data_IF_614238811324
#
_entry.id   IF_614238811324
#
_cell.length_a   1.000
_cell.length_b   1.000
_cell.length_c   1.000
_cell.angle_alpha   90.00
_cell.angle_beta   90.00
_cell.angle_gamma   90.00
#
_symmetry.space_group_name_H-M   'P 1'
#
loop_
_entity.id
_entity.type
_entity.pdbx_description
1 polymer ?
#
# COMPACT_ATOMS: atom_id res chain seq x y z
N UNK A 1 21.47 4.79 -20.61
CA UNK A 1 21.20 4.23 -18.55
C UNK A 1 20.07 3.21 -18.92
N UNK A 2 20.10 2.60 -18.44
CA UNK A 2 18.83 1.74 -18.15
C UNK A 2 18.75 2.10 -16.72
N UNK A 3 17.16 2.51 -16.54
CA UNK A 3 16.50 2.44 -15.30
C UNK A 3 15.92 1.56 -15.47
N UNK A 4 15.94 0.60 -14.18
CA UNK A 4 15.84 -0.72 -13.59
C UNK A 4 14.04 -0.20 -13.15
N UNK A 5 13.09 -0.23 -14.01
CA UNK A 5 11.89 0.16 -13.37
C UNK A 5 11.48 -0.82 -12.44
N UNK A 6 11.73 -0.76 -11.18
CA UNK A 6 10.96 -2.09 -10.39
C UNK A 6 8.96 -1.69 -9.99
N UNK A 7 8.59 -2.96 -10.86
CA UNK A 7 6.86 -3.21 -10.38
C UNK A 7 7.07 -3.75 -9.39
N UNK A 8 5.82 -3.16 -8.47
CA UNK A 8 4.99 -3.54 -7.67
C UNK A 8 4.38 -4.87 -7.74
N UNK A 9 5.01 -5.66 -6.87
CA UNK A 9 4.74 -7.23 -6.97
C UNK A 9 3.25 -7.57 -6.42
N UNK A 10 3.51 -7.28 -5.09
CA UNK A 10 2.56 -7.71 -3.85
C UNK A 10 1.84 -6.67 -2.91
N UNK A 11 1.45 -6.81 -2.31
CA UNK A 11 1.04 -5.98 -1.14
C UNK A 11 0.62 -6.67 0.16
N UNK A 12 1.41 -5.63 0.61
CA UNK A 12 0.77 -6.35 2.78
C UNK A 12 0.10 -5.53 3.25
N UNK A 13 -0.90 -5.71 3.62
CA UNK A 13 -1.87 -4.82 4.73
C UNK A 13 -1.73 -5.42 6.42
N UNK A 14 -1.29 -3.95 7.09
CA UNK A 14 -1.89 -4.24 8.34
C UNK A 14 -2.23 -3.30 8.77
N UNK A 15 -3.45 -3.62 10.04
CA UNK A 15 -4.11 -2.72 10.84
C UNK A 15 -2.95 -1.44 11.21
N UNK A 16 -3.54 -0.86 12.04
CA UNK A 16 -2.77 0.14 12.44
C UNK A 16 -2.22 -0.12 13.89
N UNK A 17 -3.41 -1.23 14.42
CA UNK A 17 -2.52 -2.07 15.62
C UNK A 17 -1.60 -3.11 15.71
N UNK A 18 -2.11 -3.89 14.41
CA UNK A 18 -0.99 -4.63 14.74
C UNK A 18 0.99 -4.21 14.45
N UNK A 19 0.91 -3.24 14.25
CA UNK A 19 2.46 -2.31 13.68
C UNK A 19 2.69 -1.25 14.58
N UNK A 20 3.97 -1.60 14.74
CA UNK A 20 4.59 0.19 15.46
C UNK A 20 5.69 0.53 14.04
N UNK A 21 5.58 1.67 14.24
CA UNK A 21 6.63 2.16 13.19
C UNK A 21 7.46 3.60 13.80
N UNK A 22 8.75 3.28 13.32
CA UNK A 22 9.91 3.63 13.64
C UNK A 22 10.36 4.57 12.70
N UNK A 23 9.92 6.04 12.57
CA UNK A 23 10.11 6.64 11.47
C UNK A 23 10.88 8.41 12.23
N UNK A 24 11.93 8.91 11.07
CA UNK A 24 12.22 10.62 11.40
C UNK A 24 11.98 11.06 10.12
N UNK A 25 11.57 12.49 10.48
CA UNK A 25 11.27 13.60 9.81
C UNK A 25 12.63 13.88 8.49
N UNK A 26 12.21 13.74 7.38
CA UNK A 26 13.44 13.76 6.45
C UNK A 26 14.01 12.50 6.02
N UNK A 27 13.94 11.47 6.98
CA UNK A 27 14.89 10.05 6.99
C UNK A 27 13.65 9.30 5.23
N UNK A 28 14.65 9.00 4.44
CA UNK A 28 14.14 7.72 3.51
C UNK A 28 13.59 6.74 3.86
N UNK A 29 13.91 6.25 5.03
CA UNK A 29 13.79 4.93 5.99
C UNK A 29 13.23 5.22 7.13
N UNK A 30 12.12 4.15 7.16
CA UNK A 30 11.21 3.56 8.28
C UNK A 30 11.36 2.18 8.57
N UNK A 31 11.74 1.99 10.05
CA UNK A 31 11.66 0.62 10.79
C UNK A 31 10.04 0.50 10.88
N UNK A 32 9.55 -0.87 10.50
CA UNK A 32 8.36 -1.62 10.84
C UNK A 32 8.16 -2.47 11.60
N UNK A 33 7.91 -2.54 12.79
CA UNK A 33 7.57 -3.50 13.40
C UNK A 33 6.15 -4.07 13.59
N UNK A 34 6.24 -5.67 13.15
CA UNK A 34 4.89 -6.03 13.08
C UNK A 34 4.89 -7.22 14.22
N UNK A 35 3.42 -7.14 14.65
CA UNK A 35 2.52 -7.74 15.43
C UNK A 35 1.98 -8.76 15.66
N UNK A 36 1.27 -9.03 14.36
CA UNK A 36 0.42 -9.57 14.03
C UNK A 36 0.99 -10.12 12.12
N UNK A 37 0.49 -11.36 11.65
CA UNK A 37 0.38 -11.23 10.28
C UNK A 37 -0.10 -10.25 9.75
N UNK A 38 0.36 -10.06 8.81
CA UNK A 38 -0.66 -9.00 7.64
C UNK A 38 -1.35 -9.60 6.00
N UNK A 39 -1.92 -9.37 5.80
CA UNK A 39 -2.85 -9.88 4.66
C UNK A 39 -2.05 -9.61 3.37
N UNK A 40 -1.49 -10.70 2.55
CA UNK A 40 -0.83 -10.39 1.47
C UNK A 40 -2.11 -10.34 0.31
N UNK A 41 -1.46 -9.15 -0.40
CA UNK A 41 -2.55 -9.26 -1.47
C UNK A 41 -1.63 -9.23 -2.94
N UNK A 42 -1.81 -10.59 -3.75
CA UNK A 42 -1.36 -10.14 -4.90
C UNK A 42 -1.91 -9.59 -6.45
N UNK A 43 -1.33 -8.80 -6.67
CA UNK A 43 -1.28 -7.80 -7.78
C UNK A 43 -0.60 -7.77 -8.96
N UNK A 44 -1.47 -7.98 -9.68
CA UNK A 44 -0.77 -8.34 -11.39
C UNK A 44 -0.73 -6.58 -12.30
N UNK A 45 -1.10 -6.02 -11.65
CA UNK A 45 -0.56 -4.52 -11.50
C UNK A 45 -0.96 -3.71 -10.81
N UNK A 46 -0.12 -2.94 -10.39
CA UNK A 46 -0.42 -2.34 -9.56
C UNK A 46 0.58 -0.22 -9.66
N UNK A 47 0.28 0.03 -9.89
CA UNK A 47 0.55 2.11 -9.67
C UNK A 47 0.42 3.09 -8.87
N UNK A 48 1.24 3.46 -8.50
CA UNK A 48 1.80 4.61 -6.98
C UNK A 48 1.61 6.24 -7.66
N UNK A 49 1.03 6.93 -6.87
CA UNK A 49 0.63 8.41 -7.45
C UNK A 49 1.00 8.71 -6.11
N UNK A 50 2.50 9.68 -6.36
CA UNK A 50 2.32 10.64 -4.89
C UNK A 50 2.29 12.11 -5.62
N UNK A 51 1.94 12.90 -4.78
CA UNK A 51 1.31 14.30 -5.45
C UNK A 51 1.85 15.03 -4.12
N UNK A 52 2.75 15.67 -4.08
CA UNK A 52 2.81 17.04 -2.94
C UNK A 52 1.67 17.86 -2.98
N UNK A 53 1.03 18.35 -2.19
CA UNK A 53 -0.09 19.39 -2.38
C UNK A 53 0.31 20.42 -2.52
N UNK A 54 -0.19 21.73 -2.89
CA UNK A 54 -0.30 22.95 -3.49
C UNK A 54 0.57 23.77 -2.01
N UNK A 55 0.03 23.58 -0.87
CA UNK A 55 0.94 24.27 0.31
C UNK A 55 2.30 22.99 0.59
N UNK A 56 2.37 22.09 -0.05
CA UNK A 56 3.85 21.69 0.41
C UNK A 56 3.70 20.94 1.87
N UNK A 57 2.55 20.41 2.17
CA UNK A 57 2.05 20.30 4.05
C UNK A 57 2.07 19.08 3.78
N UNK A 58 1.69 18.12 2.87
CA UNK A 58 1.75 16.75 2.67
C UNK A 58 1.62 16.71 1.22
N UNK A 59 1.41 15.09 1.26
CA UNK A 59 1.92 14.38 -0.29
C UNK A 59 0.64 13.58 0.30
N UNK A 60 -0.37 13.86 -1.04
CA UNK A 60 -1.49 12.89 -1.63
C UNK A 60 -1.04 11.28 -2.08
N UNK A 61 -1.66 10.44 -1.51
CA UNK A 61 -1.40 9.07 -2.13
C UNK A 61 -2.59 8.69 -2.60
N UNK A 62 -2.35 8.08 -3.79
CA UNK A 62 -3.20 7.32 -4.42
C UNK A 62 -2.47 6.26 -5.13
N UNK A 63 -3.16 4.55 -4.72
CA UNK A 63 -2.45 3.15 -5.38
C UNK A 63 -3.57 2.65 -5.92
N UNK A 64 -3.72 2.60 -7.16
CA UNK A 64 -4.82 1.41 -8.26
C UNK A 64 -3.99 0.44 -8.33
N UNK A 65 -4.55 -1.08 -8.15
CA UNK A 65 -4.01 -2.38 -8.30
C UNK A 65 -5.15 -2.75 -8.56
N UNK A 66 -4.68 -4.20 -9.39
CA UNK A 66 -5.89 -5.55 -9.81
C UNK A 66 -5.34 -6.80 -9.65
N UNK A 67 -6.53 -7.02 -8.77
CA UNK A 67 -6.33 -8.69 -8.83
C UNK A 67 -7.06 -9.91 -9.67
N UNK A 68 -6.32 -10.61 -10.10
CA UNK A 68 -7.56 -11.09 -11.25
C UNK A 68 -7.59 -12.76 -10.31
N UNK A 69 -7.43 -12.96 -9.07
CA UNK A 69 -7.95 -14.27 -8.68
C UNK A 69 -9.19 -13.21 -7.84
N UNK A 70 -10.39 -13.86 -9.14
CA UNK A 70 -11.88 -13.37 -8.00
C UNK A 70 -12.86 -14.65 -6.90
N UNK A 71 -12.17 -15.25 -6.81
CA UNK A 71 -12.56 -16.73 -5.84
C UNK A 71 -12.54 -16.41 -4.44
N UNK A 72 -13.86 -17.07 -3.90
CA UNK A 72 -14.20 -16.47 -2.67
C UNK A 72 -13.05 -16.19 -1.40
N UNK A 73 -12.11 -17.02 -1.75
CA UNK A 73 -10.98 -16.94 -0.60
C UNK A 73 -10.74 -15.22 -0.56
N UNK A 74 -10.08 -14.71 -2.20
CA UNK A 74 -9.72 -13.83 -2.44
C UNK A 74 -10.30 -12.59 -1.90
N UNK A 75 -11.89 -12.83 -2.12
CA UNK A 75 -12.78 -11.86 -2.09
C UNK A 75 -13.25 -11.51 -0.21
N UNK A 76 -13.00 -12.71 0.44
CA UNK A 76 -12.55 -12.71 2.00
C UNK A 76 -12.03 -11.71 2.51
N UNK A 77 -10.70 -12.01 1.83
CA UNK A 77 -9.61 -11.24 2.16
C UNK A 77 -9.47 -9.96 2.33
N UNK A 78 -10.01 -9.42 1.03
CA UNK A 78 -10.45 -7.77 0.58
C UNK A 78 -11.17 -7.44 1.57
N UNK A 79 -12.56 -8.09 2.01
CA UNK A 79 -13.45 -7.98 2.85
C UNK A 79 -12.48 -8.04 4.40
N UNK A 80 -11.91 -8.66 4.59
CA UNK A 80 -11.10 -8.10 6.03
C UNK A 80 -10.39 -7.20 6.18
N UNK A 81 -9.60 -6.44 4.98
CA UNK A 81 -8.81 -5.07 4.69
C UNK A 81 -9.29 -3.93 4.35
N UNK A 82 -10.56 -4.32 3.67
CA UNK A 82 -10.97 -2.96 3.07
C UNK A 82 -11.68 -2.27 3.87
N UNK A 83 -12.08 -0.86 4.36
CA UNK A 83 -12.76 -0.22 4.85
C UNK A 83 -12.20 0.39 6.61
N UNK A 84 -11.32 0.03 6.36
CA UNK A 84 -10.11 -0.35 7.44
C UNK A 84 -8.94 0.34 7.28
N UNK A 85 -8.52 1.30 8.43
CA UNK A 85 -7.41 1.84 8.30
C UNK A 85 -6.20 1.06 9.37
N UNK A 86 -5.16 1.27 8.20
CA UNK A 86 -4.20 0.58 8.22
C UNK A 86 -2.84 1.24 7.34
N UNK A 87 -1.71 0.08 7.19
CA UNK A 87 -0.81 0.45 6.63
C UNK A 87 -0.70 -0.47 5.57
N UNK A 88 0.17 -0.11 4.41
CA UNK A 88 0.40 -1.13 3.53
C UNK A 88 2.00 -0.93 2.94
N UNK A 89 2.38 -2.18 2.84
CA UNK A 89 3.76 -2.41 2.86
C UNK A 89 3.89 -3.02 1.22
N UNK A 90 4.53 -2.07 0.62
CA UNK A 90 4.62 -2.14 -1.20
C UNK A 90 5.73 -3.16 -1.62
N UNK A 91 5.87 -4.28 -2.11
CA UNK A 91 6.84 -5.31 -2.33
C UNK A 91 7.02 -5.23 -3.91
N UNK A 92 8.52 -4.30 -4.14
CA UNK A 92 8.65 -4.33 -5.58
C UNK A 92 9.53 -5.64 -5.72
N UNK A 93 9.56 -5.58 -7.20
CA UNK A 93 10.15 -6.57 -8.56
C UNK A 93 11.59 -6.63 -8.01
N UNK A 94 12.22 -5.32 -7.06
CA UNK A 94 14.00 -5.51 -7.21
C UNK A 94 14.15 -6.10 -5.61
N UNK A 95 13.52 -6.65 -5.03
CA UNK A 95 13.20 -6.74 -3.25
C UNK A 95 13.06 -5.76 -2.47
N UNK A 96 13.17 -4.70 -3.06
CA UNK A 96 13.04 -2.81 -2.20
C UNK A 96 11.53 -3.15 -1.76
N UNK A 97 11.05 -2.31 -0.42
CA UNK A 97 9.68 -2.87 0.11
C UNK A 97 10.03 -0.38 0.27
N UNK A 98 8.31 -0.54 0.11
CA UNK A 98 7.96 0.66 0.81
C UNK A 98 6.79 0.49 1.81
N UNK A 99 6.64 1.57 2.37
CA UNK A 99 5.84 1.79 3.59
C UNK A 99 4.69 2.84 3.07
N UNK A 100 3.57 2.51 2.47
CA UNK A 100 2.52 3.40 2.67
C UNK A 100 1.80 3.69 3.65
N UNK A 101 1.78 4.81 4.28
CA UNK A 101 0.62 5.11 5.30
C UNK A 101 1.44 5.55 6.51
N UNK A 102 0.93 5.86 7.99
CA UNK A 102 1.47 5.96 9.43
C UNK A 102 0.29 5.36 10.35
N UNK A 103 0.68 5.28 11.58
CA UNK A 103 -0.20 5.68 12.35
C UNK A 103 -0.93 6.60 12.98
N UNK A 104 -0.24 7.92 12.40
CA UNK A 104 -1.21 9.19 12.39
C UNK A 104 -1.71 9.51 11.32
N UNK A 105 -1.37 8.65 10.29
CA UNK A 105 -1.68 9.24 8.88
C UNK A 105 -2.01 7.84 8.51
N UNK A 106 -3.08 7.14 8.41
CA UNK A 106 -3.22 5.55 7.64
C UNK A 106 -3.68 5.54 6.50
N UNK A 107 -3.83 4.47 5.94
CA UNK A 107 -4.28 4.89 4.34
C UNK A 107 -5.49 3.70 4.73
N UNK A 108 -6.53 3.96 3.79
CA UNK A 108 -7.81 3.34 3.65
C UNK A 108 -7.84 2.57 2.69
N UNK A 109 -8.04 1.40 2.19
CA UNK A 109 -8.46 0.52 1.02
C UNK A 109 -9.40 0.22 0.72
N UNK A 110 -10.09 0.45 -0.18
CA UNK A 110 -11.34 -0.03 -0.89
C UNK A 110 -11.14 -0.87 -2.42
N UNK A 111 -12.39 -1.64 -2.89
CA UNK A 111 -12.26 -2.79 -3.70
C UNK A 111 -13.46 -2.66 -4.77
N UNK A 112 -13.31 -2.91 -5.95
CA UNK A 112 -14.67 -3.08 -6.49
C UNK A 112 -14.07 -4.57 -7.48
N UNK A 113 -15.32 -4.81 -7.59
CA UNK A 113 -15.28 -5.91 -8.86
C UNK A 113 -15.83 -5.33 -10.17
N UNK A 114 -15.07 -5.43 -11.14
CA UNK A 114 -15.36 -4.80 -12.48
C UNK A 114 -14.62 -5.40 -13.94
N UNK A 115 -15.00 -5.49 -14.76
CA UNK A 115 -13.99 -6.03 -15.86
C UNK A 115 -14.68 -6.92 -16.56
N UNK A 116 -14.15 -7.00 -17.93
CA UNK A 116 -14.70 -8.80 -18.80
C UNK A 116 -13.00 -8.76 -19.06
N UNK A 117 -12.43 -10.18 -18.82
CA UNK A 117 -12.44 -10.61 -17.49
C UNK A 117 -12.82 -10.35 -16.20
N UNK A 118 -13.71 -10.82 -15.66
CA UNK A 118 -13.53 -9.99 -13.85
C UNK A 118 -12.60 -9.51 -13.10
N UNK A 119 -12.22 -8.79 -12.61
CA UNK A 119 -11.27 -8.48 -11.59
C UNK A 119 -11.55 -7.90 -10.39
N UNK A 120 -10.60 -8.09 -9.14
CA UNK A 120 -10.55 -6.68 -8.16
C UNK A 120 -10.14 -5.74 -8.44
N UNK A 121 -10.35 -4.26 -8.84
CA UNK A 121 -9.94 -3.14 -8.50
C UNK A 121 -9.21 -2.57 -7.14
N UNK A 122 -8.21 -2.18 -6.74
CA UNK A 122 -7.95 -2.28 -5.49
C UNK A 122 -7.70 -0.40 -5.42
N UNK A 123 -8.35 0.57 -4.36
CA UNK A 123 -7.80 1.53 -4.22
C UNK A 123 -7.50 1.95 -3.33
N UNK A 124 -6.54 2.57 -2.91
CA UNK A 124 -6.07 3.02 -1.60
C UNK A 124 -5.61 4.41 -1.88
N UNK A 125 -6.09 5.05 -0.77
CA UNK A 125 -6.27 6.79 -0.49
C UNK A 125 -5.70 7.33 0.46
N UNK A 126 -4.83 8.01 0.47
CA UNK A 126 -4.48 8.64 1.94
C UNK A 126 -3.83 9.87 2.05
N UNK A 127 -2.85 10.94 2.86
CA UNK A 127 -2.30 11.52 2.68
C UNK A 127 -1.61 11.59 3.49
N UNK A 128 -0.22 12.07 3.39
CA UNK A 128 0.89 11.54 4.64
C UNK A 128 1.38 12.84 5.00
N UNK A 129 2.87 13.28 5.80
CA UNK A 129 3.60 14.54 5.43
C UNK A 129 4.75 14.57 4.74
N UNK A 130 5.40 12.99 4.41
CA UNK A 130 6.28 12.90 3.45
C UNK A 130 5.82 11.65 2.64
N UNK A 131 6.89 11.63 1.51
CA UNK A 131 6.62 10.46 0.40
C UNK A 131 6.75 9.10 1.44
N UNK A 132 6.32 8.00 0.56
CA UNK A 132 6.74 6.50 0.77
C UNK A 132 7.81 6.56 1.32
N UNK A 133 8.18 5.44 2.69
CA UNK A 133 9.65 5.24 3.16
C UNK A 133 10.09 4.13 2.58
N UNK A 134 11.25 3.99 2.44
CA UNK A 134 11.73 2.31 1.96
C UNK A 134 11.89 1.89 3.75
N UNK A 135 11.69 0.61 3.71
CA UNK A 135 11.83 -0.53 4.61
C UNK A 135 12.89 -1.34 4.17
N UNK A 136 13.53 -1.23 5.29
CA UNK A 136 15.14 -2.58 5.36
C UNK A 136 14.84 -3.83 4.99
#
# INVERSE_FOLDING_TARGET
MNEKHSAICHLTFYETAAVSIDTGIGRPTAKLTVKSDGIILPAVVASLSEVRSASGSFVDIELSAKITDTSASMENLLLQCSYRYGVLVLHYTDGSKKLLGSLRSPILLTYEKSGIPAAFVLSVKGSQPEYAKFIP
#
